data_IF_643513491553
#
_entry.id   IF_643513491553
#
_cell.length_a   1.000
_cell.length_b   1.000
_cell.length_c   1.000
_cell.angle_alpha   90.00
_cell.angle_beta   90.00
_cell.angle_gamma   90.00
#
_symmetry.space_group_name_H-M   'P 1'
#
loop_
_entity.id
_entity.type
_entity.pdbx_description
1 polymer ?
#
# COMPACT_ATOMS: atom_id res chain seq x y z
N UNK A 1 20.89 2.32 9.03
CA UNK A 1 19.92 1.34 8.44
C UNK A 1 19.43 2.04 7.45
N UNK A 2 19.34 2.16 6.18
CA UNK A 2 18.50 2.32 5.29
C UNK A 2 16.80 1.89 5.63
N UNK A 3 15.91 2.82 5.51
CA UNK A 3 14.51 2.74 5.20
C UNK A 3 14.36 1.91 4.36
N UNK A 4 13.06 1.72 4.06
CA UNK A 4 12.52 1.66 2.36
C UNK A 4 12.46 3.20 1.52
N UNK A 5 13.05 2.37 0.74
CA UNK A 5 13.20 4.22 -0.28
C UNK A 5 11.87 3.97 -0.95
N UNK A 6 10.85 3.91 -0.88
CA UNK A 6 9.29 3.75 -1.80
C UNK A 6 8.39 2.52 -1.16
N UNK A 7 6.79 2.68 -1.67
CA UNK A 7 6.08 1.62 -1.45
C UNK A 7 6.34 0.49 -2.40
N UNK A 8 6.97 0.55 -3.49
CA UNK A 8 7.95 -0.29 -4.25
C UNK A 8 8.81 -1.19 -3.46
N UNK A 9 9.54 -0.85 -2.90
CA UNK A 9 10.82 -1.75 -2.10
C UNK A 9 9.66 -1.83 -0.81
N UNK A 10 8.88 -1.98 0.04
CA UNK A 10 7.94 -1.92 1.08
C UNK A 10 6.54 -3.05 0.81
N UNK A 11 6.20 -3.17 -0.63
CA UNK A 11 5.58 -4.32 -1.04
C UNK A 11 6.89 -5.43 -1.29
N UNK A 12 7.31 -5.32 -1.72
CA UNK A 12 8.42 -6.33 -1.88
C UNK A 12 8.93 -7.04 -0.21
N UNK A 13 9.33 -6.23 0.33
CA UNK A 13 9.34 -6.86 1.35
C UNK A 13 7.91 -7.31 2.66
N UNK A 14 6.81 -6.94 2.20
CA UNK A 14 5.34 -7.65 2.52
C UNK A 14 5.40 -8.82 1.97
N UNK A 15 5.73 -8.95 0.63
CA UNK A 15 5.54 -10.40 0.10
C UNK A 15 6.77 -11.13 0.19
N UNK A 16 7.97 -11.04 0.89
CA UNK A 16 9.01 -11.68 0.95
C UNK A 16 8.70 -12.01 2.58
N UNK A 17 8.03 -11.57 3.42
CA UNK A 17 7.03 -11.78 4.91
C UNK A 17 6.04 -12.80 5.00
N UNK A 18 5.61 -13.04 2.98
CA UNK A 18 4.10 -13.49 3.46
C UNK A 18 3.02 -12.84 3.82
N UNK A 19 3.08 -11.27 3.99
CA UNK A 19 2.20 -10.41 4.19
C UNK A 19 1.52 -10.15 3.28
N UNK A 20 1.80 -10.08 1.60
CA UNK A 20 1.12 -9.86 0.47
C UNK A 20 0.32 -10.76 -0.14
N UNK A 21 -1.12 -10.70 -0.44
CA UNK A 21 -1.63 -11.27 -1.61
C UNK A 21 -2.26 -10.69 -3.02
N UNK A 22 -0.82 -11.06 -3.85
CA UNK A 22 -1.25 -10.68 -5.34
C UNK A 22 -2.90 -11.24 -5.76
N UNK A 23 -3.71 -10.12 -6.16
CA UNK A 23 -4.81 -10.78 -6.80
C UNK A 23 -4.88 -10.47 -8.10
N UNK A 24 -4.51 -11.17 -9.63
CA UNK A 24 -4.08 -11.53 -10.88
C UNK A 24 -5.02 -11.70 -11.68
N UNK A 25 -6.38 -11.78 -10.51
CA UNK A 25 -8.33 -12.03 -11.72
C UNK A 25 -8.51 -10.75 -11.70
N UNK A 26 -9.65 -10.69 -13.06
CA UNK A 26 -10.22 -9.25 -12.58
C UNK A 26 -11.25 -8.98 -11.13
N UNK A 27 -11.04 -8.04 -10.61
CA UNK A 27 -11.34 -7.38 -9.91
C UNK A 27 -12.11 -5.87 -10.02
N UNK A 28 -13.79 -6.24 -9.44
CA UNK A 28 -14.29 -4.46 -9.47
C UNK A 28 -14.33 -3.89 -8.09
N UNK A 29 -13.68 -2.70 -8.55
CA UNK A 29 -13.53 -1.54 -7.28
C UNK A 29 -14.94 -1.47 -6.43
N UNK A 30 -15.26 -1.07 -7.22
CA UNK A 30 -17.07 -0.77 -6.34
C UNK A 30 -17.75 -1.87 -5.65
N UNK A 31 -17.42 -3.03 -6.12
CA UNK A 31 -18.56 -4.42 -5.99
C UNK A 31 -17.74 -5.37 -4.87
N UNK A 32 -16.12 -5.74 -5.47
CA UNK A 32 -15.81 -6.72 -4.96
C UNK A 32 -14.47 -6.86 -4.05
N UNK A 33 -13.40 -5.85 -4.46
CA UNK A 33 -12.29 -5.22 -3.83
C UNK A 33 -12.49 -4.95 -2.26
N UNK A 34 -13.25 -3.89 -1.90
CA UNK A 34 -12.61 -3.44 -0.28
C UNK A 34 -13.67 -4.74 0.25
N UNK A 35 -14.80 -5.42 0.02
CA UNK A 35 -15.55 -6.61 0.45
C UNK A 35 -14.48 -7.74 1.14
N UNK A 36 -13.96 -7.73 -0.33
CA UNK A 36 -13.12 -8.99 0.28
C UNK A 36 -11.78 -8.68 1.24
N UNK A 37 -11.31 -7.65 0.83
CA UNK A 37 -10.02 -7.34 1.81
C UNK A 37 -10.97 -7.06 3.18
N UNK A 38 -12.28 -6.51 3.42
CA UNK A 38 -12.80 -6.61 4.79
C UNK A 38 -13.14 -8.11 5.68
N UNK A 39 -13.17 -8.80 4.45
CA UNK A 39 -13.75 -10.38 5.29
C UNK A 39 -12.77 -10.93 5.74
N UNK A 40 -10.84 -10.96 5.29
CA UNK A 40 -10.06 -11.15 6.36
C UNK A 40 -10.27 -10.50 7.75
N UNK A 41 -10.91 -9.35 8.05
CA UNK A 41 -10.74 -9.04 9.16
C UNK A 41 -12.16 -9.41 10.28
N UNK A 42 -12.72 -10.35 9.76
CA UNK A 42 -14.18 -10.98 10.17
C UNK A 42 -13.91 -12.92 10.02
N UNK A 43 -13.16 -12.92 9.44
CA UNK A 43 -12.66 -14.17 9.58
C UNK A 43 -11.62 -14.95 9.94
N UNK A 44 -10.49 -13.99 10.14
CA UNK A 44 -8.96 -14.33 10.61
C UNK A 44 -8.57 -14.00 11.63
N UNK A 45 -7.37 -14.67 12.35
CA UNK A 45 -6.99 -14.00 13.13
C UNK A 45 -5.72 -13.22 12.76
N UNK A 46 -5.30 -12.19 13.70
CA UNK A 46 -5.26 -11.19 13.39
C UNK A 46 -3.44 -11.59 12.45
N UNK A 47 -2.66 -12.04 13.15
CA UNK A 47 -1.58 -13.14 12.64
C UNK A 47 -1.42 -13.28 10.91
N UNK A 48 -2.65 -13.69 10.55
CA UNK A 48 -2.91 -14.23 9.15
C UNK A 48 -3.40 -12.90 8.73
N UNK A 49 -3.92 -12.03 8.80
CA UNK A 49 -4.31 -10.80 7.65
C UNK A 49 -2.73 -10.62 6.80
N UNK A 50 -3.39 -10.12 6.35
CA UNK A 50 -2.43 -9.68 4.58
C UNK A 50 -3.07 -8.04 4.12
N UNK A 51 -2.04 -7.52 3.41
CA UNK A 51 -1.81 -6.48 2.42
C UNK A 51 -2.18 -7.21 0.87
N UNK A 52 -3.75 -6.46 0.57
CA UNK A 52 -4.00 -6.91 -1.21
C UNK A 52 -3.72 -5.93 -2.19
N UNK A 53 -2.51 -6.53 -2.74
CA UNK A 53 -2.03 -6.33 -4.27
C UNK A 53 -3.26 -6.43 -5.30
N UNK A 54 -4.18 -5.47 -6.03
CA UNK A 54 -4.95 -6.01 -7.43
C UNK A 54 -4.28 -5.53 -8.70
N UNK A 55 -3.81 -6.39 -9.40
CA UNK A 55 -3.75 -5.90 -10.26
C UNK A 55 -4.05 -5.53 -11.65
N UNK A 56 -5.61 -6.29 -11.79
CA UNK A 56 -6.53 -5.98 -12.76
C UNK A 56 -8.03 -5.57 -12.18
N UNK A 57 -8.26 -4.18 -12.12
CA UNK A 57 -9.16 -3.53 -12.02
C UNK A 57 -10.06 -2.84 -13.18
N UNK A 58 -11.10 -3.33 -12.67
CA UNK A 58 -12.76 -2.55 -13.06
C UNK A 58 -13.06 -2.20 -11.97
N UNK A 59 -14.49 -1.29 -12.71
CA UNK A 59 -15.48 -0.71 -12.45
C UNK A 59 -17.50 -1.28 -13.24
N UNK A 60 -17.96 -1.19 -12.28
CA UNK A 60 -19.45 -1.43 -12.53
C UNK A 60 -19.66 -1.40 -13.96
N UNK A 61 -19.17 -0.18 -14.52
CA UNK A 61 -19.82 -0.15 -15.76
C UNK A 61 -18.69 -0.54 -16.65
N UNK A 62 -17.74 -1.58 -16.50
CA UNK A 62 -16.66 -2.07 -17.29
C UNK A 62 -15.65 -1.69 -17.52
N UNK A 63 -15.20 -0.43 -17.18
CA UNK A 63 -14.18 0.33 -17.49
C UNK A 63 -12.83 -0.55 -16.69
N UNK A 64 -11.78 -0.34 -17.41
CA UNK A 64 -10.73 -0.64 -17.37
C UNK A 64 -9.42 0.18 -16.65
N UNK A 65 -8.58 -0.35 -15.41
CA UNK A 65 -7.80 1.03 -15.33
C UNK A 65 -6.46 0.15 -15.09
N UNK A 66 -5.42 0.81 -15.79
CA UNK A 66 -4.04 0.78 -15.75
C UNK A 66 -3.37 0.65 -14.49
N UNK A 67 -3.77 1.58 -13.36
CA UNK A 67 -2.73 1.48 -12.08
C UNK A 67 -3.40 -0.07 -10.94
N UNK A 68 -2.70 -0.01 -10.58
CA UNK A 68 -2.95 -1.43 -9.25
C UNK A 68 -3.31 -0.76 -8.39
N UNK A 69 -4.51 -1.59 -7.11
CA UNK A 69 -4.75 -0.66 -6.21
C UNK A 69 -4.19 -1.64 -5.13
N UNK A 70 -3.45 -1.20 -4.38
CA UNK A 70 -2.56 -1.86 -3.25
C UNK A 70 -3.86 -1.39 -1.56
N UNK A 71 -3.83 -2.65 -0.81
CA UNK A 71 -4.94 -2.25 0.27
C UNK A 71 -4.29 -2.83 1.41
N UNK A 72 -4.49 -2.19 2.69
CA UNK A 72 -4.00 -2.49 3.85
C UNK A 72 -3.09 -2.99 4.28
N UNK A 73 -1.95 -2.16 3.82
CA UNK A 73 -0.30 -2.42 2.76
C UNK A 73 0.44 -2.02 4.53
N UNK A 74 -0.23 -0.97 5.14
CA UNK A 74 0.08 -0.66 6.50
C UNK A 74 -0.14 -0.89 7.71
N UNK A 75 -1.82 -1.55 7.84
CA UNK A 75 -2.01 -1.84 8.72
C UNK A 75 -3.43 -2.85 8.64
N UNK A 76 -3.00 -4.23 8.09
CA UNK A 76 -3.55 -5.18 8.47
C UNK A 76 -3.28 -5.60 9.15
N UNK A 77 -2.33 -5.77 10.16
CA UNK A 77 -2.07 -6.21 11.54
C UNK A 77 -1.19 -5.74 12.22
N UNK A 78 -0.33 -5.75 13.46
CA UNK A 78 0.32 -5.31 14.35
C UNK A 78 2.20 -5.88 13.69
N UNK A 79 2.14 -6.53 12.97
CA UNK A 79 2.92 -7.09 12.44
C UNK A 79 3.20 -6.71 11.09
N UNK A 80 2.15 -6.32 10.00
CA UNK A 80 2.32 -5.55 8.63
C UNK A 80 2.73 -4.39 9.54
N UNK A 81 2.41 -3.28 10.24
CA UNK A 81 2.65 -2.28 10.86
C UNK A 81 4.39 -2.24 10.83
N UNK A 82 4.30 -3.44 11.97
CA UNK A 82 6.05 -3.81 12.49
C UNK A 82 7.31 -3.71 10.94
N UNK A 83 7.03 -4.29 10.32
CA UNK A 83 7.65 -4.65 9.01
C UNK A 83 7.89 -3.12 8.07
N UNK A 84 6.22 -2.01 7.98
CA UNK A 84 6.94 -0.58 7.58
C UNK A 84 7.70 0.24 8.04
N UNK A 85 7.74 -0.12 10.14
CA UNK A 85 8.75 0.60 10.39
C UNK A 85 9.73 -0.40 10.65
N UNK A 86 10.39 -1.38 10.14
CA UNK A 86 11.37 -2.13 10.21
C UNK A 86 12.05 -2.20 11.87
N UNK A 87 10.72 -3.19 12.56
CA UNK A 87 11.30 -3.13 13.68
C UNK A 87 10.16 -4.89 14.37
N UNK A 88 10.40 -5.18 15.48
CA UNK A 88 9.67 -5.91 16.20
C UNK A 88 8.28 -5.34 16.58
N UNK A 89 7.39 -6.35 16.47
CA UNK A 89 5.59 -5.34 17.20
C UNK A 89 6.32 -4.76 18.69
N UNK A 90 7.05 -5.55 19.30
CA UNK A 90 6.68 -4.88 20.79
C UNK A 90 7.67 -3.58 21.01
N UNK A 91 8.51 -3.10 19.70
CA UNK A 91 9.35 -2.16 20.09
C UNK A 91 8.78 -0.87 19.13
N UNK A 92 7.30 -1.11 18.46
CA UNK A 92 6.59 0.14 17.28
C UNK A 92 6.86 1.21 18.39
N UNK A 93 5.80 1.39 19.76
CA UNK A 93 6.25 2.58 20.40
C UNK A 93 6.71 3.33 20.98
N UNK A 94 8.35 2.49 21.24
CA UNK A 94 9.51 3.15 21.27
C UNK A 94 10.21 3.38 20.04
N UNK A 95 9.82 2.99 19.37
CA UNK A 95 10.51 3.75 17.63
C UNK A 95 9.51 4.98 17.15
N UNK A 96 8.39 5.16 17.36
CA UNK A 96 7.23 6.26 17.40
C UNK A 96 8.07 7.00 18.57
N UNK A 97 7.90 6.91 19.42
CA UNK A 97 8.72 8.05 20.40
C UNK A 97 9.57 8.41 19.74
N UNK A 98 10.69 7.95 19.44
CA UNK A 98 12.39 8.24 19.23
C UNK A 98 12.33 9.15 17.87
N UNK A 99 11.47 8.34 16.83
CA UNK A 99 11.72 9.29 15.72
C UNK A 99 10.82 10.44 15.56
N UNK A 100 9.79 10.83 16.74
CA UNK A 100 9.19 12.02 17.23
C UNK A 100 10.13 13.06 18.02
N UNK A 101 10.78 12.70 18.58
CA UNK A 101 12.13 13.94 19.26
C UNK A 101 13.29 13.79 18.43
N UNK A 102 13.48 12.96 17.17
CA UNK A 102 14.64 12.95 16.69
C UNK A 102 13.99 12.99 15.06
N UNK A 103 13.62 14.19 14.65
CA UNK A 103 13.13 14.32 13.61
C UNK A 103 14.52 14.53 12.50
N UNK A 104 13.89 14.00 11.22
CA UNK A 104 15.39 14.30 10.15
C UNK A 104 15.09 15.48 9.18
N UNK A 105 15.20 16.09 9.06
CA UNK A 105 14.56 17.39 7.98
C UNK A 105 14.95 16.68 6.57
N UNK A 106 14.05 16.46 5.76
CA UNK A 106 13.34 16.32 4.22
C UNK A 106 14.41 17.23 3.14
N UNK A 107 15.23 16.35 2.41
CA UNK A 107 16.09 16.96 1.23
C UNK A 107 15.02 17.17 0.27
N UNK A 108 15.46 18.43 -0.44
CA UNK A 108 14.89 18.78 -1.86
C UNK A 108 15.03 18.51 -2.63
N UNK A 109 14.64 17.87 -3.81
CA UNK A 109 15.30 17.23 -5.15
C UNK A 109 14.36 17.58 -6.46
N UNK A 110 15.31 17.78 -7.12
CA UNK A 110 13.89 18.36 -8.28
C UNK A 110 13.73 17.51 -9.04
N UNK A 111 13.50 16.36 -9.13
CA UNK A 111 12.72 15.16 -9.71
C UNK A 111 12.29 14.02 -9.01
N UNK A 112 11.19 13.20 -9.21
CA UNK A 112 11.48 11.93 -8.59
C UNK A 112 10.28 11.09 -9.66
N UNK A 113 9.98 9.76 -9.26
CA UNK A 113 9.04 8.70 -9.75
C UNK A 113 7.66 9.45 -10.03
N UNK A 114 7.04 10.71 -8.68
CA UNK A 114 6.03 10.74 -8.38
C UNK A 114 5.78 12.06 -9.86
N UNK A 115 6.59 12.50 -10.45
CA UNK A 115 6.31 13.32 -11.88
C UNK A 115 6.67 12.73 -13.03
N UNK A 116 6.12 11.11 -12.81
CA UNK A 116 6.49 10.62 -14.06
C UNK A 116 5.10 10.80 -14.93
N UNK A 117 4.16 11.42 -14.64
CA UNK A 117 2.89 11.80 -15.12
C UNK A 117 2.21 12.64 -14.60
N UNK A 118 1.90 13.78 -15.35
CA UNK A 118 1.37 15.16 -15.46
C UNK A 118 0.24 15.59 -16.40
N UNK A 119 -0.87 15.33 -15.57
CA UNK A 119 -1.96 16.07 -15.86
C UNK A 119 -2.42 17.21 -15.46
N UNK A 120 -2.62 18.06 -16.61
CA UNK A 120 -2.96 19.64 -16.20
C UNK A 120 -4.09 20.28 -17.06
N UNK A 121 -4.92 20.95 -16.91
CA UNK A 121 -6.00 22.24 -17.38
C UNK A 121 -6.97 21.14 -17.89
N UNK A 122 -7.12 20.64 -19.33
CA UNK A 122 -7.88 20.22 -20.31
C UNK A 122 -7.47 18.61 -20.21
N UNK A 123 -6.25 18.37 -19.93
CA UNK A 123 -6.06 16.73 -19.80
C UNK A 123 -5.92 16.67 -18.30
N UNK A 124 -6.60 17.44 -17.16
CA UNK A 124 -7.29 16.08 -16.13
C UNK A 124 -7.93 15.00 -16.06
N UNK A 125 -8.45 15.09 -17.08
CA UNK A 125 -9.88 13.62 -17.62
C UNK A 125 -9.03 12.61 -18.60
N UNK A 126 -7.64 13.00 -19.20
CA UNK A 126 -7.06 11.85 -20.43
C UNK A 126 -7.13 10.84 -20.10
N UNK A 127 -7.46 10.06 -19.26
CA UNK A 127 -7.20 8.61 -18.51
C UNK A 127 -8.88 8.35 -18.31
N UNK A 128 -9.76 8.91 -18.81
CA UNK A 128 -11.11 8.99 -18.80
C UNK A 128 -12.00 9.08 -17.45
N UNK A 129 -11.12 9.85 -16.85
CA UNK A 129 -12.19 10.05 -15.11
C UNK A 129 -13.31 9.93 -15.32
#
# INVERSE_FOLDING_TARGET
MAYYKDLREFTKALEANNKLVRIKREIDKDTELMPLVRWQFRGLPEVERKAFLFENVVDVNGRRYNIPVLVASHAASREVYAIGLMCKPEEIVEKWAEAQHHPIEPRIIDNGPVHEEIHLGDKLLEHDG
#
